data_IF_640921695403
#
_entry.id   IF_640921695403
#
_cell.length_a   1.000
_cell.length_b   1.000
_cell.length_c   1.000
_cell.angle_alpha   90.00
_cell.angle_beta   90.00
_cell.angle_gamma   90.00
#
_symmetry.space_group_name_H-M   'P 1'
#
loop_
_entity.id
_entity.type
_entity.pdbx_description
1 polymer ?
#
# COMPACT_ATOMS: atom_id res chain seq x y z
N UNK A 1 -30.72 29.96 -19.46
CA UNK A 1 -29.67 29.10 -19.01
C UNK A 1 -30.40 28.51 -17.94
N UNK A 2 -30.15 27.37 -17.47
CA UNK A 2 -30.62 26.63 -16.24
C UNK A 2 -30.07 26.88 -15.57
N UNK A 3 -31.17 27.63 -14.42
CA UNK A 3 -30.21 28.62 -13.00
C UNK A 3 -29.23 27.76 -11.91
N UNK A 4 -29.47 26.06 -12.23
CA UNK A 4 -29.01 25.08 -11.87
C UNK A 4 -26.86 24.93 -12.18
N UNK A 5 -27.66 25.27 -13.74
CA UNK A 5 -25.75 25.22 -14.21
C UNK A 5 -25.25 26.17 -13.88
N UNK A 6 -26.21 27.47 -13.86
CA UNK A 6 -25.56 28.81 -13.36
C UNK A 6 -24.24 28.36 -12.13
N UNK A 7 -25.41 28.11 -11.26
CA UNK A 7 -24.85 27.88 -9.92
C UNK A 7 -23.66 26.67 -9.70
N UNK A 8 -23.70 25.63 -10.69
CA UNK A 8 -22.85 24.61 -10.96
C UNK A 8 -21.42 25.36 -11.45
N UNK A 9 -21.25 26.09 -12.51
CA UNK A 9 -20.51 26.81 -12.88
C UNK A 9 -19.84 27.94 -11.99
N UNK A 10 -20.49 28.83 -11.60
CA UNK A 10 -20.63 29.30 -10.07
C UNK A 10 -19.19 28.68 -9.05
N UNK A 11 -19.83 27.71 -8.12
CA UNK A 11 -19.65 26.85 -7.20
C UNK A 11 -18.15 26.20 -8.27
N UNK A 12 -17.63 25.73 -9.22
CA UNK A 12 -16.69 24.87 -9.87
C UNK A 12 -15.63 26.51 -9.82
N UNK A 13 -16.28 27.35 -10.65
CA UNK A 13 -15.68 28.69 -10.71
C UNK A 13 -14.39 29.36 -9.36
N UNK A 14 -15.24 29.08 -8.43
CA UNK A 14 -14.58 29.74 -6.84
C UNK A 14 -14.43 28.67 -6.15
N UNK A 15 -13.84 27.75 -6.79
CA UNK A 15 -13.03 26.88 -6.19
C UNK A 15 -11.50 26.28 -7.10
N UNK A 16 -12.42 25.63 -7.85
CA UNK A 16 -11.05 25.62 -9.18
C UNK A 16 -10.33 26.17 -9.84
N UNK A 17 -10.71 27.89 -10.19
CA UNK A 17 -9.67 28.99 -10.88
C UNK A 17 -9.32 29.48 -9.59
N UNK A 18 -9.20 29.31 -8.17
CA UNK A 18 -8.59 30.12 -7.29
C UNK A 18 -7.06 29.67 -7.19
N UNK A 19 -5.99 30.60 -6.95
CA UNK A 19 -4.77 30.37 -6.56
C UNK A 19 -4.51 29.19 -6.09
N UNK A 20 -4.79 29.02 -4.71
CA UNK A 20 -5.00 27.84 -3.49
C UNK A 20 -5.19 26.61 -4.33
N UNK A 21 -6.22 26.62 -4.99
CA UNK A 21 -6.19 25.15 -6.03
C UNK A 21 -5.95 24.77 -6.96
N UNK A 22 -5.18 25.90 -7.60
CA UNK A 22 -4.02 25.60 -8.77
C UNK A 22 -3.14 25.20 -8.52
N UNK A 23 -2.43 25.79 -7.67
CA UNK A 23 -1.10 25.64 -6.89
C UNK A 23 -1.32 24.51 -6.12
N UNK A 24 -2.21 24.05 -5.33
CA UNK A 24 -1.99 22.37 -4.13
C UNK A 24 -2.57 21.61 -5.56
N UNK A 25 -3.56 21.81 -6.16
CA UNK A 25 -4.18 20.68 -7.65
C UNK A 25 -3.20 20.10 -8.35
N UNK A 26 -2.06 21.10 -8.79
CA UNK A 26 -1.39 20.53 -10.04
C UNK A 26 0.05 20.56 -9.67
N UNK A 27 0.64 21.61 -8.60
CA UNK A 27 2.18 21.37 -7.99
C UNK A 27 1.98 20.26 -7.29
N UNK A 28 1.12 19.63 -6.16
CA UNK A 28 1.48 18.40 -5.46
C UNK A 28 1.57 16.74 -6.75
N UNK A 29 0.61 17.25 -7.44
CA UNK A 29 1.07 15.81 -8.93
C UNK A 29 2.29 15.89 -9.51
N UNK A 30 2.54 16.83 -9.62
CA UNK A 30 3.43 17.10 -10.68
C UNK A 30 5.00 17.08 -9.63
N UNK A 31 5.30 17.44 -8.49
CA UNK A 31 5.88 16.91 -7.65
C UNK A 31 5.85 15.62 -7.08
N UNK A 32 4.86 15.16 -7.20
CA UNK A 32 4.97 13.53 -7.08
C UNK A 32 5.38 12.34 -8.03
N UNK A 33 4.85 13.44 -9.56
CA UNK A 33 5.87 12.77 -10.59
C UNK A 33 7.22 12.95 -10.39
N UNK A 34 7.56 13.98 -10.40
CA UNK A 34 8.98 14.58 -10.35
C UNK A 34 9.81 13.36 -9.51
N UNK A 35 9.37 13.19 -8.26
CA UNK A 35 9.96 12.55 -7.42
C UNK A 35 9.72 10.91 -7.96
N UNK A 36 8.36 10.85 -8.34
CA UNK A 36 8.32 9.37 -9.04
C UNK A 36 9.39 9.09 -9.82
N UNK A 37 9.86 9.86 -11.03
CA UNK A 37 10.58 9.96 -11.88
C UNK A 37 12.00 10.13 -10.98
N UNK A 38 12.61 10.68 -10.77
CA UNK A 38 14.12 10.97 -10.28
C UNK A 38 14.12 9.92 -8.51
N UNK A 39 13.25 9.46 -7.78
CA UNK A 39 13.05 8.82 -6.84
C UNK A 39 13.18 7.69 -6.76
N UNK A 40 12.17 6.74 -7.84
CA UNK A 40 12.12 5.57 -8.09
C UNK A 40 13.61 5.04 -8.36
N UNK A 41 14.26 5.54 -9.36
CA UNK A 41 15.51 4.70 -9.90
C UNK A 41 16.70 5.18 -8.74
N UNK A 42 16.16 6.01 -7.27
CA UNK A 42 17.03 6.56 -6.96
C UNK A 42 16.83 6.00 -5.15
N UNK A 43 15.92 5.39 -4.99
CA UNK A 43 15.06 4.35 -3.74
C UNK A 43 15.44 2.96 -4.50
N UNK A 44 15.78 2.65 -5.90
CA UNK A 44 16.02 1.61 -6.33
C UNK A 44 17.87 1.05 -5.91
N UNK A 45 18.15 2.48 -5.74
CA UNK A 45 19.89 3.01 -5.52
C UNK A 45 20.37 3.29 -4.35
N UNK A 46 19.57 3.66 -3.41
CA UNK A 46 19.94 4.33 -2.22
C UNK A 46 20.45 3.32 -0.99
N UNK A 47 21.32 2.42 -1.58
CA UNK A 47 22.17 1.81 -0.05
C UNK A 47 22.24 2.88 1.04
N UNK A 48 21.42 2.95 1.91
CA UNK A 48 21.68 3.16 3.30
C UNK A 48 23.52 2.57 3.52
N UNK A 49 24.21 3.12 4.41
CA UNK A 49 25.14 3.03 4.98
C UNK A 49 25.67 1.75 5.12
N UNK A 50 26.62 1.25 4.44
CA UNK A 50 27.00 -0.32 4.55
C UNK A 50 27.20 -0.41 5.88
N UNK A 51 27.16 -1.54 6.81
CA UNK A 51 27.41 -1.97 8.16
C UNK A 51 29.08 -2.41 7.66
N UNK A 52 29.85 -2.28 8.11
CA UNK A 52 31.42 -2.66 8.42
C UNK A 52 31.97 -3.33 9.56
N UNK A 53 32.05 -3.86 9.44
CA UNK A 53 32.59 -4.81 10.57
C UNK A 53 33.18 -6.36 10.27
N UNK A 54 33.53 -6.95 11.78
CA UNK A 54 34.29 -8.47 11.81
C UNK A 54 33.52 -9.43 11.88
N UNK A 55 33.34 -10.32 11.27
CA UNK A 55 32.88 -12.02 11.78
C UNK A 55 33.83 -12.98 12.44
N UNK A 56 33.79 -12.91 13.45
CA UNK A 56 34.83 -14.12 14.14
C UNK A 56 34.13 -15.55 13.59
N UNK A 57 35.47 -16.24 13.57
CA UNK A 57 34.74 -17.94 13.50
C UNK A 57 36.14 -19.02 14.24
N UNK A 58 34.94 -19.59 14.92
CA UNK A 58 36.10 -20.34 15.45
C UNK A 58 35.36 -22.28 14.65
N UNK A 59 36.52 -21.99 14.04
CA UNK A 59 36.46 -23.86 13.45
C UNK A 59 36.97 -24.78 13.76
N UNK A 60 36.09 -25.64 14.69
CA UNK A 60 36.64 -27.03 15.16
C UNK A 60 37.08 -27.99 13.62
N UNK A 61 36.72 -27.84 12.77
CA UNK A 61 36.50 -28.85 11.41
C UNK A 61 37.82 -28.18 10.55
N UNK A 62 38.35 -27.13 10.83
CA UNK A 62 39.71 -26.57 10.06
C UNK A 62 39.73 -26.73 8.62
N UNK A 63 38.42 -26.43 8.34
CA UNK A 63 38.34 -26.83 6.69
C UNK A 63 37.82 -25.89 6.19
N UNK A 64 36.85 -24.88 7.08
CA UNK A 64 35.33 -23.94 6.19
C UNK A 64 36.05 -22.31 6.65
N UNK A 65 36.91 -22.00 7.49
CA UNK A 65 36.99 -20.83 7.67
C UNK A 65 37.49 -19.95 6.38
N UNK A 66 38.67 -20.38 5.49
CA UNK A 66 39.13 -19.53 4.48
C UNK A 66 37.81 -19.85 3.62
N UNK A 67 36.94 -20.71 3.14
CA UNK A 67 35.72 -21.00 2.19
C UNK A 67 34.47 -19.52 3.14
N UNK A 68 34.40 -19.32 4.39
CA UNK A 68 33.43 -18.83 4.94
C UNK A 68 33.70 -17.10 4.80
N UNK A 69 35.64 -16.71 4.73
CA UNK A 69 35.95 -15.71 4.51
C UNK A 69 35.85 -15.19 2.93
N UNK A 70 35.75 -16.01 2.31
CA UNK A 70 35.87 -15.81 0.62
C UNK A 70 34.32 -15.56 0.29
N UNK A 71 33.27 -15.93 0.94
CA UNK A 71 31.93 -15.92 0.87
C UNK A 71 31.34 -14.61 1.25
N UNK A 72 32.22 -14.28 2.16
CA UNK A 72 31.74 -12.66 3.22
C UNK A 72 32.46 -11.47 2.04
N UNK A 73 33.15 -12.02 1.71
CA UNK A 73 33.35 -10.83 0.81
C UNK A 73 32.94 -9.65 -0.17
N UNK A 74 33.19 -8.59 0.14
CA UNK A 74 32.18 -7.71 -0.88
C UNK A 74 31.75 -7.97 -2.57
N UNK A 75 32.66 -8.53 -3.13
CA UNK A 75 32.34 -8.53 -3.98
C UNK A 75 32.18 -10.22 -4.55
N UNK A 76 31.57 -11.12 -3.85
CA UNK A 76 31.37 -12.53 -3.47
C UNK A 76 29.78 -12.26 -3.51
N UNK A 77 29.57 -11.21 -2.24
CA UNK A 77 28.48 -11.08 -2.15
C UNK A 77 27.55 -9.82 -2.97
N UNK A 78 27.86 -8.87 -3.54
CA UNK A 78 27.90 -8.49 -4.59
C UNK A 78 27.31 -9.28 -5.96
N UNK A 79 28.00 -10.09 -6.17
CA UNK A 79 27.54 -10.88 -7.25
C UNK A 79 26.19 -11.96 -7.29
N UNK A 80 26.28 -12.35 -6.05
CA UNK A 80 25.40 -13.39 -5.83
C UNK A 80 24.04 -12.11 -5.55
N UNK A 81 23.82 -11.41 -5.04
CA UNK A 81 22.65 -10.48 -5.16
C UNK A 81 22.45 -9.99 -6.21
N UNK A 82 23.22 -10.29 -7.58
CA UNK A 82 22.43 -9.45 -8.93
C UNK A 82 22.14 -10.56 -9.62
N UNK A 83 22.17 -11.57 -9.06
CA UNK A 83 21.52 -13.34 -9.50
C UNK A 83 20.21 -13.41 -8.33
N UNK A 84 20.06 -12.71 -7.44
CA UNK A 84 18.90 -12.45 -6.52
C UNK A 84 17.92 -12.00 -6.99
N UNK A 85 18.02 -10.29 -7.68
CA UNK A 85 16.63 -9.60 -8.03
C UNK A 85 15.72 -9.25 -8.76
N UNK A 86 15.21 -11.04 -9.65
CA UNK A 86 14.12 -11.25 -9.28
C UNK A 86 14.03 -13.28 -9.21
N UNK A 87 13.15 -12.91 -8.46
CA UNK A 87 12.31 -13.86 -7.90
C UNK A 87 12.15 -14.38 -6.56
N UNK A 88 10.39 -13.42 -6.54
CA UNK A 88 9.81 -14.46 -5.05
C UNK A 88 9.31 -15.02 -4.90
N UNK A 89 9.39 -16.10 -3.99
CA UNK A 89 8.40 -17.23 -4.39
C UNK A 89 6.85 -17.37 -4.35
N UNK A 90 5.89 -17.99 -5.86
CA UNK A 90 4.81 -17.98 -5.40
C UNK A 90 4.00 -18.58 -4.66
N UNK A 91 3.34 -17.81 -4.11
CA UNK A 91 2.10 -18.99 -2.95
C UNK A 91 2.00 -18.65 -1.19
N UNK A 92 2.83 -17.75 -0.53
CA UNK A 92 2.99 -17.50 0.38
C UNK A 92 2.14 -16.24 0.41
N UNK A 93 0.91 -16.07 1.59
CA UNK A 93 0.20 -15.02 1.62
C UNK A 93 0.87 -14.40 3.17
N UNK A 94 1.52 -13.40 2.77
CA UNK A 94 2.76 -12.78 3.84
C UNK A 94 1.32 -11.85 4.56
N UNK A 95 1.00 -12.17 5.78
CA UNK A 95 0.56 -11.37 6.90
C UNK A 95 0.89 -9.68 6.50
N UNK A 96 0.13 -8.99 6.81
CA UNK A 96 0.71 -7.13 6.89
C UNK A 96 2.48 -6.68 7.07
N UNK A 97 2.14 -7.79 8.49
CA UNK A 97 3.89 -7.26 9.13
C UNK A 97 4.80 -8.21 7.69
N UNK A 98 4.67 -9.43 7.29
CA UNK A 98 5.59 -9.66 6.58
C UNK A 98 5.81 -9.38 5.27
N UNK A 99 4.46 -8.90 5.39
CA UNK A 99 4.54 -7.60 4.09
C UNK A 99 6.05 -6.58 3.65
N UNK A 100 5.23 -6.12 5.07
CA UNK A 100 6.03 -4.80 5.00
C UNK A 100 7.56 -5.10 5.35
N UNK A 101 7.42 -6.32 6.24
CA UNK A 101 8.85 -7.11 6.18
C UNK A 101 9.97 -7.18 4.75
N UNK A 102 9.08 -8.10 3.97
CA UNK A 102 9.11 -8.41 2.75
C UNK A 102 9.52 -7.13 1.99
N UNK A 103 8.89 -5.87 2.09
CA UNK A 103 9.08 -4.93 0.97
C UNK A 103 10.34 -3.79 1.78
N UNK A 104 10.35 -4.46 3.42
CA UNK A 104 11.49 -3.15 3.74
C UNK A 104 13.14 -4.42 3.58
N UNK A 105 12.96 -5.97 3.71
CA UNK A 105 13.58 -6.56 2.85
C UNK A 105 14.37 -6.46 1.87
N UNK A 106 13.27 -6.10 0.60
CA UNK A 106 13.56 -6.20 -0.47
C UNK A 106 14.24 -4.59 -1.20
N UNK A 107 14.11 -3.46 -0.01
CA UNK A 107 14.25 -2.44 -0.18
C UNK A 107 15.74 -1.42 0.36
N UNK A 108 16.00 -3.18 1.52
CA UNK A 108 17.01 -2.59 2.10
C UNK A 108 18.47 -3.63 2.08
N UNK A 109 18.83 -3.68 1.00
CA UNK A 109 19.69 -4.70 1.16
C UNK A 109 21.73 -3.47 0.47
N UNK A 110 21.79 -3.16 1.55
CA UNK A 110 22.69 -2.84 1.57
C UNK A 110 23.94 -3.94 2.18
N UNK A 111 24.76 -3.85 0.78
CA UNK A 111 26.05 -5.38 0.82
C UNK A 111 26.99 -4.75 1.87
N UNK A 112 26.96 -5.67 3.06
CA UNK A 112 27.71 -4.98 4.09
C UNK A 112 29.29 -5.39 3.85
N UNK A 113 30.05 -5.03 4.46
CA UNK A 113 31.52 -5.03 4.11
C UNK A 113 31.72 -6.04 5.59
N UNK A 114 32.27 -6.87 5.60
CA UNK A 114 32.42 -7.96 6.65
C UNK A 114 33.85 -8.14 6.01
N UNK A 115 34.83 -8.31 7.16
CA UNK A 115 35.93 -9.40 7.26
C UNK A 115 35.79 -9.73 8.45
N UNK A 116 36.43 -11.50 7.34
CA UNK A 116 36.61 -12.54 8.59
C UNK A 116 38.11 -13.14 9.21
N UNK A 117 37.78 -13.64 11.07
CA UNK A 117 39.09 -13.81 11.82
C UNK A 117 38.48 -14.85 11.71
N UNK A 118 39.89 -15.79 11.64
CA UNK A 118 39.42 -17.02 12.13
C UNK A 118 40.11 -16.90 13.57
N UNK A 119 39.43 -17.58 14.63
CA UNK A 119 39.76 -17.59 15.93
C UNK A 119 40.24 -19.42 15.98
N UNK A 120 41.65 -19.61 16.48
CA UNK A 120 42.17 -21.40 16.42
C UNK A 120 40.77 -22.20 16.67
N UNK A 121 40.58 -23.42 16.34
CA UNK A 121 40.02 -24.78 16.92
C UNK A 121 39.94 -24.70 18.28
N UNK A 122 41.04 -24.31 19.48
CA UNK A 122 40.53 -24.55 20.98
C UNK A 122 40.74 -23.36 21.32
N UNK A 123 40.33 -22.36 20.34
CA UNK A 123 39.68 -20.85 21.33
C UNK A 123 38.66 -20.91 22.47
N UNK A 124 38.87 -20.33 23.15
CA UNK A 124 37.47 -20.56 24.39
C UNK A 124 36.49 -19.43 23.46
N UNK A 125 35.24 -20.06 23.50
CA UNK A 125 33.48 -19.48 23.35
C UNK A 125 33.31 -18.43 23.92
N UNK A 126 33.43 -18.55 25.41
CA UNK A 126 33.00 -17.09 26.51
C UNK A 126 34.03 -16.16 26.30
N UNK A 127 35.55 -16.29 26.28
CA UNK A 127 36.09 -15.12 25.94
C UNK A 127 36.29 -14.39 24.66
N UNK A 128 35.35 -15.52 23.51
CA UNK A 128 35.36 -15.06 22.26
C UNK A 128 34.33 -14.09 22.10
N UNK A 129 33.25 -14.20 22.89
CA UNK A 129 31.88 -13.28 22.89
C UNK A 129 32.18 -12.13 23.86
N UNK A 130 32.96 -12.06 23.90
CA UNK A 130 33.66 -10.33 25.29
C UNK A 130 33.08 -8.90 23.79
N UNK A 131 33.79 -8.82 23.02
CA UNK A 131 33.83 -8.46 21.99
C UNK A 131 32.47 -7.52 21.32
N UNK A 132 31.17 -9.09 21.24
CA UNK A 132 30.35 -8.35 21.14
C UNK A 132 29.35 -7.77 21.94
N UNK A 133 29.68 -7.89 23.15
CA UNK A 133 28.92 -6.76 24.49
C UNK A 133 29.49 -5.94 24.40
N UNK A 134 30.48 -4.91 23.88
CA UNK A 134 30.90 -3.98 23.66
C UNK A 134 30.09 -3.00 22.30
N UNK A 135 29.53 -1.60 22.72
CA UNK A 135 29.46 -1.07 21.51
C UNK A 135 27.77 -1.10 20.86
N UNK A 136 27.89 -0.21 19.77
CA UNK A 136 26.33 -1.15 18.82
C UNK A 136 27.22 -1.37 17.39
N UNK A 137 26.12 -2.38 16.61
CA UNK A 137 26.26 -2.76 15.26
C UNK A 137 26.95 -2.05 14.03
N UNK A 138 26.32 -0.35 14.75
CA UNK A 138 26.85 1.09 13.37
C UNK A 138 28.08 1.25 13.86
N UNK A 139 28.85 1.22 15.02
CA UNK A 139 30.22 1.53 15.32
C UNK A 139 31.46 0.67 14.67
N UNK A 140 31.20 -0.88 14.13
CA UNK A 140 31.53 -1.65 13.45
C UNK A 140 32.19 -2.49 14.93
N UNK A 141 33.38 -2.99 14.72
CA UNK A 141 34.07 -3.79 15.36
C UNK A 141 33.53 -5.32 15.27
N UNK A 142 34.01 -6.31 16.31
CA UNK A 142 33.22 -7.21 15.73
C UNK A 142 31.48 -7.98 15.86
N UNK A 143 31.33 -8.13 14.68
CA UNK A 143 29.91 -8.20 14.52
C UNK A 143 28.87 -9.10 14.69
N UNK A 144 29.85 -10.46 14.83
CA UNK A 144 29.13 -11.83 14.95
C UNK A 144 30.61 -12.94 15.45
N UNK A 145 30.07 -13.97 16.08
CA UNK A 145 31.32 -14.64 16.30
C UNK A 145 30.38 -16.45 16.19
N UNK A 146 30.64 -16.65 15.15
CA UNK A 146 30.57 -18.79 14.24
C UNK A 146 31.37 -19.40 15.08
N UNK A 147 30.65 -20.40 15.82
CA UNK A 147 31.50 -21.29 16.67
C UNK A 147 30.78 -22.59 15.73
N UNK A 148 31.54 -23.36 15.27
CA UNK A 148 31.21 -24.33 14.38
C UNK A 148 32.02 -25.92 15.04
N UNK A 149 30.72 -26.65 15.29
CA UNK A 149 31.47 -28.18 15.86
C UNK A 149 32.53 -29.00 15.20
N UNK A 150 33.46 -29.47 15.74
CA UNK A 150 34.05 -30.65 14.92
C UNK A 150 33.12 -31.58 13.67
N UNK A 151 32.07 -31.96 14.46
CA UNK A 151 31.40 -32.92 13.75
C UNK A 151 30.48 -32.33 12.92
N UNK A 152 30.77 -31.13 12.34
CA UNK A 152 29.77 -30.61 11.46
C UNK A 152 29.92 -30.63 10.20
N UNK A 153 31.16 -31.26 9.37
CA UNK A 153 31.94 -31.78 8.57
C UNK A 153 31.73 -33.67 7.79
N UNK A 154 32.26 -33.70 9.06
CA UNK A 154 32.39 -35.44 9.05
C UNK A 154 31.76 -36.17 10.03
N UNK A 155 30.91 -36.77 9.74
CA UNK A 155 30.47 -37.76 11.15
C UNK A 155 30.46 -39.13 11.24
N UNK A 156 30.93 -39.66 11.84
CA UNK A 156 30.65 -41.07 12.37
C UNK A 156 29.59 -41.36 12.75
N UNK A 157 28.36 -40.89 13.40
CA UNK A 157 27.32 -41.21 13.59
C UNK A 157 25.84 -41.16 12.52
N UNK A 158 25.40 -42.42 12.57
CA UNK A 158 24.41 -42.12 12.03
C UNK A 158 23.06 -42.79 12.76
N UNK A 159 22.09 -41.82 12.38
CA UNK A 159 20.27 -42.07 12.62
C UNK A 159 20.24 -43.79 12.76
N UNK A 160 19.02 -43.92 13.00
CA UNK A 160 18.39 -45.65 13.08
C UNK A 160 18.44 -45.72 11.75
N UNK A 161 18.24 -45.29 10.67
CA UNK A 161 17.68 -45.02 9.06
C UNK A 161 18.87 -45.09 8.54
N UNK A 162 20.31 -44.68 9.17
CA UNK A 162 21.16 -44.58 8.07
C UNK A 162 22.10 -43.53 7.64
N UNK A 163 20.90 -42.34 8.44
CA UNK A 163 21.29 -41.25 7.51
C UNK A 163 21.84 -40.20 8.25
N UNK A 164 23.76 -39.66 8.16
CA UNK A 164 24.85 -39.38 8.93
C UNK A 164 23.98 -38.23 9.76
N UNK A 165 24.47 -38.14 11.01
CA UNK A 165 23.97 -37.15 11.94
C UNK A 165 25.45 -36.05 12.13
N UNK A 166 25.18 -34.87 11.17
CA UNK A 166 26.08 -33.89 11.94
C UNK A 166 25.61 -32.79 12.45
N UNK A 167 27.31 -32.73 13.58
CA UNK A 167 27.13 -31.32 14.25
C UNK A 167 26.55 -29.99 13.65
N UNK A 168 25.89 -28.81 14.48
CA UNK A 168 24.92 -27.94 14.48
C UNK A 168 26.55 -26.69 14.39
N UNK A 169 26.09 -25.54 13.84
CA UNK A 169 27.18 -24.65 14.29
C UNK A 169 26.07 -23.30 14.88
N UNK A 170 26.70 -22.67 16.41
CA UNK A 170 26.02 -21.55 16.32
C UNK A 170 26.47 -20.04 16.52
N UNK A 171 25.70 -19.03 16.03
CA UNK A 171 25.83 -17.74 15.43
C UNK A 171 25.03 -16.74 16.72
N UNK A 172 26.63 -16.28 17.21
CA UNK A 172 26.42 -15.15 18.23
C UNK A 172 26.10 -13.74 17.51
N UNK A 173 25.55 -13.10 18.07
CA UNK A 173 25.85 -11.55 17.28
C UNK A 173 25.20 -10.42 17.86
N UNK A 174 26.17 -9.25 17.81
CA UNK A 174 26.10 -7.77 18.53
C UNK A 174 24.67 -7.75 18.53
N UNK A 175 23.89 -6.88 19.39
CA UNK A 175 22.47 -6.40 19.99
C UNK A 175 22.20 -5.28 18.16
N UNK A 176 20.94 -5.61 18.11
CA UNK A 176 20.57 -4.54 17.36
C UNK A 176 21.15 -4.83 15.87
N UNK A 177 22.00 -5.94 15.11
CA UNK A 177 22.59 -6.32 14.02
C UNK A 177 21.29 -6.68 13.41
N UNK A 178 20.97 -5.39 12.09
CA UNK A 178 20.36 -5.76 10.75
C UNK A 178 19.84 -7.99 11.02
N UNK A 179 19.10 -7.64 10.56
CA UNK A 179 18.63 -9.10 10.32
C UNK A 179 19.23 -9.34 8.52
N UNK A 180 18.69 -8.39 7.38
CA UNK A 180 19.50 -9.09 6.97
C UNK A 180 21.06 -9.41 6.57
N UNK A 181 22.06 -8.33 7.29
CA UNK A 181 23.11 -8.65 7.71
C UNK A 181 23.17 -10.08 8.34
N UNK A 182 22.62 -10.66 9.65
CA UNK A 182 22.46 -11.98 10.41
C UNK A 182 22.40 -12.74 9.02
N UNK A 183 21.41 -12.62 7.90
CA UNK A 183 20.69 -13.72 7.14
C UNK A 183 21.79 -13.89 6.49
N UNK A 184 22.39 -13.24 6.32
CA UNK A 184 23.91 -12.97 4.89
C UNK A 184 24.97 -14.04 5.94
N UNK A 185 25.26 -13.43 6.82
CA UNK A 185 26.17 -14.64 7.19
C UNK A 185 25.94 -15.90 7.78
N UNK A 186 24.89 -16.20 8.25
CA UNK A 186 24.15 -17.72 8.28
C UNK A 186 24.02 -18.30 7.22
N UNK A 187 23.83 -17.70 6.18
CA UNK A 187 23.70 -18.42 4.50
C UNK A 187 25.41 -18.97 4.09
N UNK A 188 25.98 -17.59 4.39
CA UNK A 188 27.86 -18.16 3.74
C UNK A 188 27.76 -19.07 4.76
N UNK A 189 27.85 -19.14 6.54
CA UNK A 189 28.32 -20.67 7.11
C UNK A 189 27.51 -21.82 6.48
N UNK A 190 26.53 -21.44 6.30
CA UNK A 190 25.42 -22.46 5.71
C UNK A 190 25.58 -23.79 4.29
N UNK A 191 26.21 -22.70 3.60
CA UNK A 191 26.35 -22.66 2.62
C UNK A 191 28.06 -23.54 2.29
N UNK A 192 28.98 -22.72 2.92
CA UNK A 192 30.10 -23.60 3.21
C UNK A 192 30.12 -24.59 3.80
N UNK A 193 29.51 -25.21 4.73
CA UNK A 193 29.10 -26.58 5.71
C UNK A 193 28.73 -27.74 5.13
N UNK A 194 27.79 -26.96 3.66
CA UNK A 194 27.14 -27.69 2.60
C UNK A 194 27.55 -28.39 1.92
N UNK A 195 28.90 -27.36 0.94
CA UNK A 195 29.81 -27.70 0.11
C UNK A 195 30.57 -28.90 0.61
N UNK A 196 31.76 -28.36 1.96
CA UNK A 196 32.44 -29.04 2.73
C UNK A 196 31.49 -30.97 2.73
N UNK A 197 30.59 -31.15 3.26
CA UNK A 197 29.82 -32.05 3.63
C UNK A 197 29.29 -32.66 2.19
N UNK A 198 29.43 -32.39 0.79
CA UNK A 198 29.31 -32.59 -0.61
C UNK A 198 30.42 -33.16 -0.67
N UNK A 199 31.88 -32.62 -0.63
CA UNK A 199 32.29 -33.08 -1.49
C UNK A 199 33.36 -33.91 -0.56
N UNK A 200 33.23 -34.45 0.71
CA UNK A 200 33.23 -35.54 2.07
C UNK A 200 32.34 -36.74 1.64
N UNK A 201 31.26 -36.47 0.70
CA UNK A 201 30.09 -37.49 0.07
C UNK A 201 31.23 -38.26 -0.97
N UNK A 202 31.87 -37.68 -1.54
CA UNK A 202 32.48 -37.27 -2.98
C UNK A 202 31.28 -36.72 -3.77
N UNK A 203 30.80 -35.98 -4.14
CA UNK A 203 29.30 -35.38 -4.67
C UNK A 203 29.96 -33.91 -5.12
N UNK A 204 29.79 -33.79 -6.37
CA UNK A 204 30.27 -32.27 -6.75
C UNK A 204 29.13 -31.63 -6.17
N UNK A 205 28.93 -30.41 -5.67
CA UNK A 205 28.30 -29.58 -5.57
C UNK A 205 27.44 -28.55 -6.58
N UNK A 206 28.30 -28.92 -7.84
CA UNK A 206 27.48 -28.41 -9.27
C UNK A 206 26.30 -29.79 -9.55
N UNK A 207 26.72 -31.05 -9.23
CA UNK A 207 25.57 -31.77 -10.08
C UNK A 207 24.43 -32.10 -9.17
N UNK A 208 24.98 -31.75 -7.71
CA UNK A 208 23.80 -32.06 -6.88
C UNK A 208 22.99 -30.36 -6.96
N UNK A 209 23.39 -29.20 -7.06
CA UNK A 209 22.87 -28.19 -7.02
C UNK A 209 21.62 -28.55 -8.71
N UNK A 210 22.04 -29.01 -10.21
CA UNK A 210 21.27 -29.25 -11.06
C UNK A 210 20.16 -30.08 -11.08
N UNK A 211 20.38 -31.23 -10.02
CA UNK A 211 19.47 -32.26 -9.24
C UNK A 211 18.32 -31.57 -8.27
N UNK A 212 18.74 -30.33 -7.94
CA UNK A 212 17.84 -30.11 -6.80
C UNK A 212 17.69 -29.03 -7.19
N UNK A 213 18.12 -28.30 -7.76
CA UNK A 213 17.99 -26.24 -8.35
C UNK A 213 16.68 -26.57 -9.81
N UNK A 214 15.10 -26.66 -9.27
CA UNK A 214 14.33 -26.32 -10.43
C UNK A 214 14.49 -24.83 -11.04
N UNK A 215 15.09 -24.29 -11.60
CA UNK A 215 14.35 -23.24 -12.72
C UNK A 215 13.49 -23.09 -12.58
N UNK A 216 12.53 -23.03 -12.75
CA UNK A 216 11.13 -22.14 -12.95
C UNK A 216 11.25 -20.76 -13.70
N UNK A 217 11.07 -20.68 -15.20
CA UNK A 217 11.50 -19.70 -15.75
C UNK A 217 10.03 -19.19 -15.51
N UNK A 218 9.91 -17.84 -15.51
CA UNK A 218 9.14 -16.79 -14.64
C UNK A 218 7.48 -17.11 -15.45
N UNK A 219 6.91 -16.82 -13.86
CA UNK A 219 5.41 -17.24 -13.84
C UNK A 219 4.70 -16.43 -14.13
N UNK A 220 3.81 -16.92 -15.11
CA UNK A 220 2.96 -16.48 -16.21
C UNK A 220 1.72 -16.35 -15.56
N UNK A 221 1.13 -15.34 -15.28
CA UNK A 221 -0.27 -15.61 -15.24
C UNK A 221 -0.99 -15.77 -16.39
N UNK A 222 -2.02 -17.16 -16.46
CA UNK A 222 -2.74 -17.24 -17.77
C UNK A 222 -4.08 -16.30 -17.41
N UNK A 223 -4.28 -15.30 -18.35
CA UNK A 223 -5.73 -14.69 -18.31
C UNK A 223 -6.15 -14.96 -19.20
N UNK A 224 -7.67 -14.76 -19.29
CA UNK A 224 -8.92 -14.94 -20.35
C UNK A 224 -8.04 -13.97 -21.40
N UNK A 225 -7.48 -13.21 -21.82
CA UNK A 225 -6.95 -12.60 -22.80
C UNK A 225 -5.42 -12.85 -23.21
N UNK A 226 -4.84 -13.88 -22.60
CA UNK A 226 -3.44 -14.51 -22.85
C UNK A 226 -2.60 -14.24 -21.97
N UNK A 227 -1.22 -14.78 -22.08
CA UNK A 227 -0.41 -15.18 -20.88
C UNK A 227 0.17 -13.34 -20.65
N UNK A 228 0.36 -12.82 -19.28
CA UNK A 228 0.57 -11.93 -18.97
C UNK A 228 1.73 -12.13 -17.78
N UNK A 229 2.78 -11.08 -17.45
CA UNK A 229 3.95 -11.47 -16.83
C UNK A 229 3.31 -10.97 -15.39
N UNK A 230 3.09 -11.69 -14.32
CA UNK A 230 2.71 -11.64 -12.83
C UNK A 230 3.46 -10.32 -11.99
N UNK A 231 3.42 -9.12 -11.82
CA UNK A 231 3.71 -8.53 -10.54
C UNK A 231 3.25 -8.28 -9.72
N UNK A 232 3.65 -9.18 -8.48
CA UNK A 232 2.92 -9.29 -7.30
C UNK A 232 2.58 -8.29 -6.86
N UNK A 233 3.77 -7.00 -6.50
CA UNK A 233 3.61 -5.88 -5.83
C UNK A 233 2.93 -4.43 -6.67
N UNK A 234 2.90 -5.04 -7.48
CA UNK A 234 1.90 -3.85 -8.69
C UNK A 234 0.45 -4.17 -8.52
N UNK A 235 -0.02 -5.25 -8.41
CA UNK A 235 -1.30 -6.22 -8.17
C UNK A 235 -2.33 -6.20 -7.08
N UNK A 236 -1.20 -5.21 -6.04
CA UNK A 236 -1.91 -4.61 -4.67
C UNK A 236 -1.90 -2.98 -4.81
N UNK A 237 -0.60 -2.61 -5.28
CA UNK A 237 -1.24 -0.86 -5.07
C UNK A 237 -1.67 -0.20 -5.75
N UNK A 238 -2.46 -1.59 -7.28
CA UNK A 238 -3.43 -0.75 -8.44
C UNK A 238 -4.39 -0.39 -7.70
N UNK A 239 -5.22 -1.48 -7.24
CA UNK A 239 -6.49 -1.75 -6.36
C UNK A 239 -6.74 -0.78 -5.63
N UNK A 240 -5.67 -0.26 -4.76
CA UNK A 240 -5.16 0.47 -3.26
C UNK A 240 -5.33 2.15 -3.93
N UNK A 241 -4.54 2.46 -5.30
CA UNK A 241 -4.29 3.66 -5.31
C UNK A 241 -5.68 4.22 -6.34
N UNK A 242 -6.44 3.34 -7.26
CA UNK A 242 -8.11 3.85 -7.70
C UNK A 242 -8.63 4.09 -6.92
N UNK A 243 -8.48 3.65 -5.72
CA UNK A 243 -9.77 3.80 -4.25
C UNK A 243 -9.25 4.89 -3.69
N UNK A 244 -7.82 5.03 -3.09
CA UNK A 244 -7.25 6.31 -2.67
C UNK A 244 -7.66 7.74 -3.79
N UNK A 245 -7.13 7.56 -4.78
CA UNK A 245 -8.00 8.67 -5.92
C UNK A 245 -9.02 8.92 -5.59
N UNK A 246 -9.59 7.69 -5.88
CA UNK A 246 -11.47 8.08 -5.89
C UNK A 246 -12.08 8.71 -4.39
N UNK A 247 -11.45 8.54 -3.32
CA UNK A 247 -11.71 8.57 -1.81
C UNK A 247 -11.18 10.00 -1.61
N UNK A 248 -9.97 10.19 -1.95
CA UNK A 248 -9.26 11.96 -2.39
C UNK A 248 -10.70 12.66 -3.02
N UNK A 249 -10.66 12.24 -4.06
CA UNK A 249 -11.81 13.13 -5.14
C UNK A 249 -12.49 13.49 -4.47
N UNK A 250 -13.24 12.40 -4.03
CA UNK A 250 -15.07 12.35 -3.24
C UNK A 250 -14.22 13.51 -1.35
N UNK A 251 -13.71 13.28 -1.13
CA UNK A 251 -13.19 13.95 0.34
C UNK A 251 -12.90 15.78 -0.32
N UNK A 252 -11.77 15.88 -0.89
CA UNK A 252 -12.06 17.22 -1.39
C UNK A 252 -13.26 17.80 -1.55
N UNK A 253 -14.09 17.40 -2.63
CA UNK A 253 -14.90 18.02 -3.20
C UNK A 253 -16.25 17.96 -2.27
N UNK A 254 -16.36 16.81 -1.19
CA UNK A 254 -17.11 16.80 0.19
C UNK A 254 -17.20 17.47 1.04
N UNK A 255 -15.75 18.40 1.51
CA UNK A 255 -15.34 18.95 2.40
C UNK A 255 -15.56 20.46 1.64
N UNK A 256 -15.12 20.93 0.82
CA UNK A 256 -15.59 22.26 0.65
C UNK A 256 -17.04 22.40 0.45
N UNK A 257 -17.80 21.24 0.15
CA UNK A 257 -19.13 21.58 -0.10
C UNK A 257 -19.54 22.07 1.01
N UNK A 258 -19.20 21.36 2.53
CA UNK A 258 -19.49 21.42 3.76
C UNK A 258 -19.19 22.94 4.00
N UNK A 259 -17.87 23.38 3.59
CA UNK A 259 -17.78 24.42 4.04
C UNK A 259 -17.81 25.61 3.91
N UNK A 260 -17.87 25.86 2.11
CA UNK A 260 -18.98 26.72 1.51
C UNK A 260 -20.28 27.30 1.90
N UNK A 261 -21.31 25.91 2.58
CA UNK A 261 -22.76 25.88 2.81
C UNK A 261 -22.75 26.20 3.93
N UNK A 262 -21.79 25.94 5.05
CA UNK A 262 -21.85 26.75 6.37
C UNK A 262 -21.38 28.31 6.21
N UNK A 263 -20.30 28.36 5.46
CA UNK A 263 -20.33 29.99 5.29
C UNK A 263 -20.92 30.77 4.61
N UNK A 264 -21.80 30.53 3.38
CA UNK A 264 -23.22 31.10 2.97
C UNK A 264 -23.96 31.65 4.00
N UNK A 265 -24.62 30.46 4.83
CA UNK A 265 -25.15 31.18 5.63
C UNK A 265 -25.37 31.22 7.29
N UNK A 266 -23.89 31.26 7.58
CA UNK A 266 -23.36 32.27 8.47
C UNK A 266 -23.40 33.65 7.91
N UNK A 267 -22.79 33.36 6.79
CA UNK A 267 -22.53 34.99 6.45
C UNK A 267 -24.23 35.88 5.92
N UNK A 268 -25.51 35.30 6.04
CA UNK A 268 -26.62 35.15 5.50
C UNK A 268 -26.61 35.55 3.74
N UNK A 269 -25.99 34.96 3.00
CA UNK A 269 -25.59 35.21 1.66
C UNK A 269 -26.72 33.89 1.28
N UNK A 270 -26.97 33.18 1.94
CA UNK A 270 -27.75 31.82 1.26
C UNK A 270 -29.21 32.77 1.22
N UNK A 271 -29.58 33.55 2.38
CA UNK A 271 -30.99 34.23 1.94
C UNK A 271 -31.14 35.10 0.92
N UNK A 272 -30.13 35.79 0.49
CA UNK A 272 -30.17 36.64 -0.65
C UNK A 272 -30.09 35.55 -2.27
N UNK A 273 -29.26 34.50 -2.15
CA UNK A 273 -29.75 33.43 -3.11
C UNK A 273 -30.97 32.69 -3.18
N UNK A 274 -31.71 32.54 -1.91
CA UNK A 274 -32.85 32.00 -1.77
C UNK A 274 -33.87 32.89 -2.52
N UNK A 275 -33.49 34.03 -2.54
CA UNK A 275 -34.93 35.19 -2.93
C UNK A 275 -34.42 35.11 -4.34
N UNK A 276 -33.25 34.10 -4.99
CA UNK A 276 -33.40 34.44 -6.96
C UNK A 276 -33.67 32.74 -7.28
N UNK A 277 -33.50 31.69 -6.22
CA UNK A 277 -33.41 30.19 -6.21
C UNK A 277 -34.10 29.53 -5.40
N UNK A 278 -34.21 28.18 -6.05
CA UNK A 278 -35.11 27.61 -5.02
C UNK A 278 -34.05 26.50 -4.30
N UNK A 279 -34.15 26.08 -2.79
CA UNK A 279 -33.53 25.70 -1.73
C UNK A 279 -32.78 24.56 -2.84
N UNK A 280 -33.75 23.50 -3.50
CA UNK A 280 -33.23 22.07 -4.45
C UNK A 280 -32.26 22.60 -5.34
N UNK A 281 -32.68 23.59 -6.21
CA UNK A 281 -31.65 24.25 -7.39
C UNK A 281 -30.09 24.89 -6.66
N UNK A 282 -30.05 25.39 -5.56
CA UNK A 282 -29.02 25.72 -5.12
C UNK A 282 -28.18 24.40 -4.51
N UNK A 283 -28.52 23.07 -3.69
CA UNK A 283 -28.03 21.98 -3.18
C UNK A 283 -27.61 21.25 -4.46
N UNK A 284 -28.75 20.71 -5.62
CA UNK A 284 -28.07 20.41 -6.52
C UNK A 284 -26.60 21.45 -7.45
N UNK A 285 -26.80 22.22 -7.79
CA UNK A 285 -26.36 23.52 -8.38
C UNK A 285 -24.47 23.16 -7.55
N UNK A 286 -24.55 23.17 -6.27
CA UNK A 286 -23.64 23.11 -5.68
C UNK A 286 -23.14 21.77 -5.54
N UNK A 287 -23.46 20.69 -5.60
CA UNK A 287 -22.87 19.33 -5.76
C UNK A 287 -22.56 19.30 -6.93
N UNK A 288 -23.04 19.57 -8.32
CA UNK A 288 -22.63 19.74 -9.51
C UNK A 288 -21.63 20.09 -10.07
N UNK A 289 -21.44 21.48 -9.21
CA UNK A 289 -19.95 22.26 -9.62
C UNK A 289 -18.93 21.46 -8.72
N UNK A 290 -19.12 21.29 -7.42
CA UNK A 290 -17.98 20.14 -6.52
C UNK A 290 -17.62 19.10 -7.32
N UNK A 291 -18.72 18.33 -8.00
CA UNK A 291 -18.21 16.98 -8.87
C UNK A 291 -17.40 16.97 -10.04
N UNK A 292 -17.39 18.78 -10.60
CA UNK A 292 -16.38 18.99 -11.33
C UNK A 292 -14.85 19.35 -11.05
N UNK A 293 -15.36 19.80 -9.95
CA UNK A 293 -13.48 20.41 -9.15
C UNK A 293 -13.20 18.85 -8.98
N UNK A 294 -13.69 17.65 -8.35
CA UNK A 294 -13.58 16.36 -7.83
C UNK A 294 -13.02 15.45 -8.81
N UNK A 295 -13.70 15.38 -10.23
CA UNK A 295 -13.43 15.11 -11.73
C UNK A 295 -12.02 15.74 -12.17
N UNK A 296 -11.73 16.91 -11.90
CA UNK A 296 -10.45 17.30 -12.03
C UNK A 296 -9.61 17.08 -11.44
N UNK A 297 -9.44 16.97 -9.95
CA UNK A 297 -8.62 16.44 -9.03
C UNK A 297 -8.74 15.04 -10.10
N UNK A 298 -9.21 14.05 -10.07
CA UNK A 298 -9.23 12.49 -10.46
C UNK A 298 -8.46 12.55 -11.82
N UNK A 299 -8.46 13.47 -12.82
CA UNK A 299 -7.70 13.46 -14.12
C UNK A 299 -6.59 13.56 -13.71
N UNK A 300 -6.24 14.93 -12.90
CA UNK A 300 -4.65 15.17 -13.01
C UNK A 300 -4.04 14.12 -12.10
N UNK A 301 -4.62 13.81 -10.81
CA UNK A 301 -3.64 12.57 -10.66
C UNK A 301 -3.86 11.38 -11.03
N UNK A 302 -4.87 11.05 -11.90
CA UNK A 302 -5.09 10.35 -12.27
C UNK A 302 -4.33 9.99 -13.81
N UNK A 303 -3.98 10.97 -14.40
CA UNK A 303 -3.35 11.42 -15.33
C UNK A 303 -1.67 10.91 -15.19
N UNK A 304 -1.03 11.25 -13.59
CA UNK A 304 0.39 11.19 -12.90
C UNK A 304 0.13 9.48 -12.50
N UNK A 305 -1.17 8.97 -12.36
CA UNK A 305 -0.99 7.34 -12.14
C UNK A 305 -0.37 6.86 -13.67
N UNK A 306 -1.36 7.24 -14.17
CA UNK A 306 -1.18 6.53 -15.36
C UNK A 306 0.31 7.03 -16.62
N UNK A 307 0.73 7.80 -15.98
CA UNK A 307 2.08 8.56 -16.43
C UNK A 307 3.33 7.68 -15.59
N UNK A 308 3.06 7.00 -14.80
CA UNK A 308 4.03 6.52 -13.64
C UNK A 308 4.02 4.91 -14.26
N UNK A 309 3.01 4.30 -15.05
CA UNK A 309 2.79 3.14 -15.28
C UNK A 309 3.08 2.74 -16.86
N UNK A 310 3.31 4.45 -17.36
CA UNK A 310 3.82 4.23 -18.80
C UNK A 310 5.34 4.15 -18.63
N UNK A 311 6.08 5.01 -17.78
CA UNK A 311 7.61 5.15 -16.90
C UNK A 311 8.02 3.81 -16.82
N UNK A 312 7.16 3.44 -16.16
CA UNK A 312 7.74 1.52 -16.12
C UNK A 312 7.40 0.39 -16.84
N UNK A 313 6.45 1.10 -18.08
CA UNK A 313 6.11 0.03 -19.07
C UNK A 313 4.96 -1.11 -18.71
N UNK A 314 4.21 -0.83 -17.56
CA UNK A 314 3.17 -1.97 -17.07
C UNK A 314 1.77 -1.08 -17.74
N UNK A 315 2.02 -0.81 -19.16
CA UNK A 315 0.17 0.23 -19.49
C UNK A 315 -0.27 -1.31 -19.93
N UNK A 316 0.09 -2.59 -20.58
CA UNK A 316 -0.72 -3.50 -20.31
C UNK A 316 -1.54 -4.02 -18.85
N UNK A 317 -1.29 -3.78 -18.13
CA UNK A 317 -1.76 -3.74 -16.66
C UNK A 317 -3.14 -3.17 -16.89
N UNK A 318 -3.34 -2.40 -17.03
CA UNK A 318 -4.78 -1.29 -16.77
C UNK A 318 -5.87 -2.00 -18.69
N UNK A 319 -6.76 -2.44 -18.30
CA UNK A 319 -7.73 -2.26 -19.09
C UNK A 319 -8.27 -0.77 -18.92
N UNK A 320 -8.47 -0.07 -20.64
CA UNK A 320 -8.97 1.41 -20.18
C UNK A 320 -10.64 0.83 -19.79
N UNK A 321 -11.23 0.17 -20.06
CA UNK A 321 -12.47 0.35 -19.48
C UNK A 321 -12.43 0.65 -17.36
N UNK A 322 -11.55 -0.42 -17.11
CA UNK A 322 -11.34 0.48 -15.55
C UNK A 322 -11.65 1.67 -15.35
N UNK A 323 -11.08 2.40 -16.16
CA UNK A 323 -11.27 3.98 -16.30
C UNK A 323 -12.47 4.86 -16.02
N UNK A 324 -13.04 3.71 -17.16
CA UNK A 324 -15.00 3.79 -17.19
C UNK A 324 -16.02 3.89 -16.21
N UNK A 325 -15.41 2.82 -15.55
CA UNK A 325 -15.94 2.16 -14.42
C UNK A 325 -15.62 2.98 -12.70
N UNK A 326 -14.09 3.24 -12.90
CA UNK A 326 -13.46 4.52 -12.33
C UNK A 326 -14.65 5.49 -12.14
N UNK A 327 -14.38 6.65 -13.53
CA UNK A 327 -15.66 7.69 -13.58
C UNK A 327 -17.39 7.30 -12.76
N UNK A 328 -17.64 6.15 -13.43
CA UNK A 328 -19.23 5.79 -12.67
C UNK A 328 -19.48 5.80 -11.53
N UNK A 329 -18.42 5.13 -11.22
CA UNK A 329 -18.62 4.90 -9.71
C UNK A 329 -18.17 6.07 -8.40
N UNK A 330 -16.96 6.86 -9.21
CA UNK A 330 -16.56 8.02 -8.46
C UNK A 330 -17.63 8.85 -8.47
N UNK A 331 -18.37 9.08 -9.76
CA UNK A 331 -20.39 10.24 -9.74
C UNK A 331 -20.93 9.69 -8.81
N UNK A 332 -21.43 8.54 -8.65
CA UNK A 332 -21.98 7.74 -7.39
C UNK A 332 -21.76 8.12 -5.90
N UNK A 333 -20.45 7.72 -5.50
CA UNK A 333 -20.34 7.70 -4.38
C UNK A 333 -19.60 9.76 -3.76
N UNK A 334 -19.47 10.19 -5.01
CA UNK A 334 -19.19 11.89 -4.98
C UNK A 334 -21.02 12.28 -4.38
N UNK A 335 -21.69 11.68 -5.21
CA UNK A 335 -23.39 12.29 -4.65
C UNK A 335 -23.69 11.84 -3.46
N UNK A 336 -23.55 10.16 -3.01
CA UNK A 336 -23.80 10.18 -1.86
C UNK A 336 -22.99 11.12 -0.79
N UNK A 337 -21.58 10.90 -0.76
CA UNK A 337 -21.13 11.71 0.69
C UNK A 337 -20.91 13.26 0.45
N UNK A 338 -21.16 14.07 -0.67
CA UNK A 338 -21.81 15.32 -1.14
C UNK A 338 -22.92 15.37 -0.74
N UNK A 339 -23.77 14.85 -0.66
CA UNK A 339 -25.60 14.93 -0.10
C UNK A 339 -25.63 15.11 1.49
N UNK A 340 -24.54 13.97 2.06
CA UNK A 340 -24.33 14.25 2.91
C UNK A 340 -23.87 15.55 3.68
N UNK A 341 -22.66 15.55 3.27
CA UNK A 341 -21.86 17.10 3.60
C UNK A 341 -22.79 18.35 3.44
N UNK A 342 -23.48 18.02 2.34
CA UNK A 342 -24.47 19.43 2.05
C UNK A 342 -25.52 19.31 2.86
N UNK A 343 -25.91 18.43 3.55
CA UNK A 343 -27.11 18.54 4.75
C UNK A 343 -26.59 18.96 5.76
N UNK A 344 -25.23 17.99 6.30
CA UNK A 344 -24.45 18.51 7.28
C UNK A 344 -24.29 20.07 7.59
N UNK A 345 -24.07 20.64 6.19
CA UNK A 345 -23.76 22.02 5.93
C UNK A 345 -24.93 22.95 6.72
N UNK A 346 -25.54 22.82 5.72
CA UNK A 346 -27.25 23.67 5.82
C UNK A 346 -27.75 23.69 7.52
N UNK A 347 -27.60 22.29 8.30
CA UNK A 347 -27.82 22.37 9.22
C UNK A 347 -27.22 23.16 10.77
N UNK A 348 -26.21 23.48 10.52
CA UNK A 348 -25.29 24.41 11.47
C UNK A 348 -24.81 25.87 10.80
N UNK A 349 -24.46 26.76 11.71
CA UNK A 349 -24.43 28.20 11.76
C UNK A 349 -22.81 28.20 11.82
N UNK A 350 -21.72 27.31 12.73
CA UNK A 350 -20.90 27.36 12.70
C UNK A 350 -20.27 26.10 12.54
N UNK A 351 -18.76 26.20 11.91
CA UNK A 351 -17.57 25.22 11.59
C UNK A 351 -17.59 23.71 12.82
N UNK A 352 -17.15 24.67 13.54
CA UNK A 352 -17.12 23.39 15.02
C UNK A 352 -18.32 23.04 15.06
N UNK A 353 -19.59 23.03 14.70
CA UNK A 353 -20.39 22.33 15.30
C UNK A 353 -21.04 21.41 13.89
N UNK A 354 -20.63 21.59 13.09
CA UNK A 354 -20.56 20.63 11.99
C UNK A 354 -19.15 19.54 11.89
N UNK A 355 -18.39 19.41 12.61
CA UNK A 355 -17.51 18.67 12.88
C UNK A 355 -17.95 16.98 13.71
N UNK A 356 -19.37 17.67 14.69
CA UNK A 356 -19.93 17.41 15.46
C UNK A 356 -20.75 16.04 15.02
N UNK A 357 -21.17 16.87 14.02
CA UNK A 357 -22.24 15.90 12.32
C UNK A 357 -21.37 15.25 11.87
N UNK A 358 -20.26 15.14 11.31
CA UNK A 358 -19.45 14.95 10.36
C UNK A 358 -18.84 13.70 11.14
N UNK A 359 -18.64 13.18 12.24
CA UNK A 359 -18.10 12.03 12.70
C UNK A 359 -18.88 10.60 12.20
N UNK A 360 -20.64 10.22 11.67
CA UNK A 360 -20.81 9.43 11.16
C UNK A 360 -20.66 9.47 10.11
N UNK A 361 -20.53 10.74 9.25
CA UNK A 361 -20.00 10.39 7.55
C UNK A 361 -18.44 10.18 7.58
N UNK A 362 -17.81 10.62 8.52
CA UNK A 362 -16.84 10.17 8.24
C UNK A 362 -16.33 8.40 8.66
N UNK A 363 -17.06 8.08 10.02
CA UNK A 363 -17.50 6.58 10.44
C UNK A 363 -17.79 5.80 8.83
N UNK A 364 -18.65 6.44 7.74
CA UNK A 364 -18.54 5.83 6.67
C UNK A 364 -18.04 6.17 5.64
N UNK A 365 -17.05 6.56 5.56
CA UNK A 365 -15.90 6.89 4.68
C UNK A 365 -14.75 6.30 5.47
N UNK A 366 -14.52 5.73 6.32
CA UNK A 366 -13.18 4.76 6.89
C UNK A 366 -13.27 3.55 6.60
N UNK A 367 -14.63 3.00 6.65
CA UNK A 367 -15.05 2.17 6.03
C UNK A 367 -14.12 1.01 4.87
N UNK A 368 -14.40 1.76 3.66
CA UNK A 368 -13.47 1.57 2.15
C UNK A 368 -11.42 1.71 2.64
N UNK A 369 -11.49 2.76 3.34
CA UNK A 369 -10.33 2.70 3.87
C UNK A 369 -9.50 1.75 4.90
N UNK A 370 -10.15 0.93 5.41
CA UNK A 370 -9.76 0.22 6.62
C UNK A 370 -9.70 -1.16 5.68
N UNK A 371 -10.94 -1.57 4.96
CA UNK A 371 -11.35 -3.07 4.05
C UNK A 371 -10.87 -2.95 2.87
N UNK A 372 -10.18 -1.31 2.22
CA UNK A 372 -9.38 -2.19 0.95
C UNK A 372 -8.41 -3.10 0.72
N UNK A 373 -7.50 -3.42 1.72
CA UNK A 373 -6.65 -4.06 2.09
C UNK A 373 -6.98 -5.74 1.65
N UNK A 374 -8.12 -6.48 3.14
CA UNK A 374 -8.66 -7.44 2.92
C UNK A 374 -9.32 -7.79 1.52
N UNK A 375 -9.47 -6.91 1.03
CA UNK A 375 -10.86 -6.74 -0.34
C UNK A 375 -9.92 -7.12 -1.57
N UNK A 376 -8.75 -6.57 -1.78
CA UNK A 376 -7.73 -6.73 -2.69
C UNK A 376 -7.14 -8.09 -2.33
N UNK A 377 -6.54 -8.46 -1.84
CA UNK A 377 -6.03 -9.82 -1.68
C UNK A 377 -6.82 -10.57 -1.79
N UNK A 378 -7.97 -10.95 -1.43
CA UNK A 378 -9.02 -11.54 -1.95
C UNK A 378 -10.44 -10.90 -2.45
N UNK A 379 -10.52 -10.54 -3.56
CA UNK A 379 -11.64 -10.23 -4.64
C UNK A 379 -12.61 -10.84 -4.76
N UNK A 380 -13.02 -12.53 -4.74
CA UNK A 380 -13.75 -13.03 -5.31
C UNK A 380 -14.10 -13.89 -4.02
N UNK A 381 -13.60 -13.72 -2.54
CA UNK A 381 -14.01 -14.11 -1.52
C UNK A 381 -15.63 -13.19 -1.14
N UNK A 382 -16.68 -14.32 -0.17
CA UNK A 382 -17.68 -13.86 0.25
C UNK A 382 -17.66 -11.85 1.22
N UNK A 383 -16.62 -11.83 1.91
CA UNK A 383 -16.92 -10.71 2.56
C UNK A 383 -16.59 -9.20 1.33
N UNK A 384 -15.53 -9.68 0.07
CA UNK A 384 -15.08 -8.73 -0.81
C UNK A 384 -16.55 -8.28 -1.32
N UNK A 385 -17.07 -9.41 -1.80
CA UNK A 385 -18.55 -9.70 -2.45
C UNK A 385 -19.61 -8.90 -2.04
N UNK A 386 -20.00 -9.18 -0.64
CA UNK A 386 -20.87 -8.83 0.14
C UNK A 386 -21.08 -7.50 0.01
N UNK A 387 -19.59 -6.40 0.62
CA UNK A 387 -19.20 -5.38 1.10
C UNK A 387 -19.15 -4.58 -0.35
N UNK A 388 -19.41 -5.17 -1.85
CA UNK A 388 -19.37 -4.53 -2.76
C UNK A 388 -20.80 -4.08 -3.11
N UNK A 389 -21.95 -4.97 -2.58
CA UNK A 389 -23.13 -4.37 -2.63
C UNK A 389 -23.68 -3.23 -1.12
N UNK A 390 -22.85 -3.09 0.04
CA UNK A 390 -23.45 -2.12 0.62
C UNK A 390 -23.36 -0.89 0.45
N UNK A 391 -23.85 -0.15 0.33
CA UNK A 391 -23.71 1.51 -0.17
C UNK A 391 -23.75 1.87 1.34
N UNK A 392 -23.46 3.33 1.50
CA UNK A 392 -22.57 3.91 0.52
C UNK A 392 -20.85 3.63 0.15
N UNK A 393 -20.73 2.61 0.55
CA UNK A 393 -19.39 1.64 1.02
C UNK A 393 -19.03 0.81 -0.88
N UNK A 394 -19.69 0.32 -1.13
CA UNK A 394 -20.17 -0.31 -2.33
C UNK A 394 -19.29 0.19 -3.76
N UNK A 395 -19.70 1.64 -3.68
CA UNK A 395 -18.88 1.96 -4.79
C UNK A 395 -17.62 2.59 -4.76
N UNK A 396 -16.41 2.07 -3.43
CA UNK A 396 -15.30 1.82 -3.42
C UNK A 396 -15.07 0.82 -3.65
N UNK A 397 -15.76 -0.21 -2.91
CA UNK A 397 -15.78 -1.38 -2.92
C UNK A 397 -15.54 -2.98 -3.84
N UNK A 398 -16.18 -2.07 -5.09
CA UNK A 398 -16.34 -2.89 -6.20
C UNK A 398 -15.13 -2.27 -7.35
N UNK A 399 -15.18 -0.88 -7.13
CA UNK A 399 -13.22 -0.59 -7.94
C UNK A 399 -12.26 -1.12 -7.19
N UNK A 400 -12.18 -1.36 -5.77
CA UNK A 400 -11.12 -2.14 -5.40
C UNK A 400 -11.26 -3.59 -5.90
N UNK A 401 -12.33 -4.23 -6.28
CA UNK A 401 -12.03 -5.35 -6.75
C UNK A 401 -12.32 -5.86 -8.64
N UNK A 402 -12.62 -4.63 -9.14
CA UNK A 402 -12.55 -4.60 -10.26
C UNK A 402 -11.06 -4.16 -10.94
N UNK A 403 -10.16 -3.53 -10.14
CA UNK A 403 -8.92 -3.14 -10.35
C UNK A 403 -7.64 -4.47 -9.95
N UNK A 404 -8.21 -5.38 -9.02
CA UNK A 404 -7.91 -6.71 -8.72
C UNK A 404 -7.84 -7.35 -9.77
N UNK A 405 -6.65 -8.19 -9.94
CA UNK A 405 -6.41 -9.16 -10.62
C UNK A 405 -7.54 -10.40 -11.08
N UNK A 406 -8.32 -10.76 -10.22
CA UNK A 406 -9.36 -11.51 -10.08
C UNK A 406 -10.86 -10.55 -10.59
N UNK A 407 -10.73 -10.12 -11.71
CA UNK A 407 -12.06 -8.99 -11.85
C UNK A 407 -13.77 -9.94 -11.93
N UNK A 408 -14.36 -8.94 -11.12
CA UNK A 408 -15.76 -9.70 -10.91
C UNK A 408 -16.28 -9.87 -12.02
N UNK A 409 -17.31 -10.95 -12.01
CA UNK A 409 -18.19 -10.84 -13.42
C UNK A 409 -19.20 -9.46 -13.53
N UNK A 410 -19.08 -9.60 -15.06
CA UNK A 410 -20.08 -7.88 -15.19
C UNK A 410 -21.19 -7.88 -14.25
N UNK A 411 -22.01 -9.02 -14.16
CA UNK A 411 -23.02 -8.89 -13.75
C UNK A 411 -23.41 -8.37 -12.05
N UNK A 412 -22.41 -8.60 -11.58
CA UNK A 412 -21.73 -8.25 -10.24
C UNK A 412 -21.78 -6.54 -10.13
N UNK A 413 -20.68 -6.06 -11.21
CA UNK A 413 -20.52 -4.71 -11.45
C UNK A 413 -21.91 -4.05 -12.09
N UNK A 414 -22.82 -4.50 -12.91
CA UNK A 414 -23.95 -3.74 -12.88
C UNK A 414 -24.66 -3.42 -11.79
N UNK A 415 -25.22 -5.16 -11.19
CA UNK A 415 -25.91 -4.83 -9.90
C UNK A 415 -25.53 -3.88 -9.21
N UNK A 416 -24.24 -3.67 -8.67
CA UNK A 416 -23.70 -3.00 -7.55
C UNK A 416 -23.58 -1.19 -8.09
N UNK A 417 -23.56 -1.09 -9.65
CA UNK A 417 -23.87 0.14 -10.17
C UNK A 417 -25.02 0.52 -10.09
N UNK A 418 -26.10 -0.27 -9.90
CA UNK A 418 -27.67 0.01 -10.03
C UNK A 418 -27.94 0.27 -8.80
N UNK A 419 -27.33 -0.74 -7.56
CA UNK A 419 -27.56 -0.64 -6.09
C UNK A 419 -27.10 0.90 -5.98
N UNK A 420 -25.71 1.79 -6.20
CA UNK A 420 -25.56 3.02 -5.71
C UNK A 420 -25.87 3.74 -7.04
N UNK A 421 -26.98 3.39 -7.99
CA UNK A 421 -27.88 4.82 -8.05
C UNK A 421 -29.61 4.82 -7.26
N UNK A 422 -29.68 3.77 -7.03
CA UNK A 422 -30.82 3.68 -5.46
C UNK A 422 -30.52 4.46 -4.58
N UNK A 423 -29.47 4.12 -4.09
CA UNK A 423 -28.76 4.65 -3.00
C UNK A 423 -28.68 5.98 -3.14
N UNK A 424 -27.77 6.80 -4.16
CA UNK A 424 -27.84 8.10 -4.78
C UNK A 424 -29.13 8.89 -4.66
N UNK A 425 -29.62 8.15 -5.36
CA UNK A 425 -31.23 9.28 -5.15
C UNK A 425 -31.91 9.10 -3.98
N UNK A 426 -31.99 8.33 -3.36
CA UNK A 426 -32.65 7.64 -1.86
C UNK A 426 -31.58 9.00 -0.33
N UNK A 427 -30.16 9.29 -0.72
CA UNK A 427 -29.36 9.90 -0.24
C UNK A 427 -30.10 11.39 -0.18
N UNK A 428 -30.00 11.27 -1.88
CA UNK A 428 -29.95 12.80 -1.98
C UNK A 428 -31.31 14.12 -2.12
N UNK A 429 -31.97 12.45 -2.20
CA UNK A 429 -33.77 13.05 -1.66
C UNK A 429 -33.73 13.39 0.02
N UNK A 430 -33.04 12.54 0.33
CA UNK A 430 -33.27 12.85 2.02
C UNK A 430 -32.22 14.03 2.33
N UNK A 431 -31.40 14.48 2.07
CA UNK A 431 -30.24 15.20 2.01
C UNK A 431 -31.01 16.30 1.66
N UNK A 432 -31.86 16.10 0.54
CA UNK A 432 -32.35 17.80 -0.27
C UNK A 432 -33.73 18.19 0.97
N UNK A 433 -34.22 17.18 1.65
CA UNK A 433 -35.42 17.35 2.69
C UNK A 433 -34.50 18.07 3.99
N UNK A 434 -33.54 17.57 4.35
CA UNK A 434 -32.88 18.34 5.20
C UNK A 434 -31.95 19.32 4.62
N UNK A 435 -31.43 19.95 3.96
CA UNK A 435 -31.29 21.20 3.10
C UNK A 435 -32.44 22.13 3.12
N UNK A 436 -33.80 21.83 2.70
CA UNK A 436 -34.73 23.02 2.94
C UNK A 436 -35.05 23.27 3.96
N UNK A 437 -34.73 22.31 5.49
CA UNK A 437 -35.11 22.66 6.64
C UNK A 437 -34.08 23.64 7.11
N UNK A 438 -32.76 22.91 7.00
CA UNK A 438 -31.65 23.50 7.42
C UNK A 438 -31.20 24.89 7.47
N UNK A 439 -31.41 25.22 6.00
CA UNK A 439 -31.21 26.48 5.54
C UNK A 439 -32.08 27.93 6.25
N UNK A 440 -33.26 27.15 6.71
CA UNK A 440 -34.19 27.96 7.31
C UNK A 440 -34.06 28.24 9.03
N UNK A 441 -33.27 26.91 9.61
CA UNK A 441 -33.26 26.97 10.79
C UNK A 441 -32.08 27.74 11.66
N UNK A 442 -32.35 28.90 12.46
CA UNK A 442 -31.06 29.00 13.20
C UNK A 442 -31.20 28.85 14.71
N UNK A 443 -30.69 28.78 15.58
CA UNK A 443 -30.42 28.46 17.03
C UNK A 443 -29.52 27.42 17.43
N UNK A 444 -30.46 26.85 18.42
CA UNK A 444 -29.46 25.43 19.14
C UNK A 444 -28.85 24.38 17.69
N UNK A 445 -27.91 24.31 17.50
CA UNK A 445 -27.13 22.45 16.43
C UNK A 445 -28.54 21.44 16.82
N UNK A 446 -28.61 21.12 15.58
CA UNK A 446 -29.44 19.96 15.39
C UNK A 446 -28.63 19.01 16.14
N UNK A 447 -29.00 18.03 16.49
CA UNK A 447 -28.30 15.95 16.91
C UNK A 447 -28.86 15.27 15.73
N UNK A 448 -28.42 14.19 15.19
CA UNK A 448 -28.12 13.14 14.30
C UNK A 448 -30.16 12.94 14.19
N UNK A 449 -30.40 12.47 15.47
CA UNK A 449 -31.89 12.37 15.51
C UNK A 449 -33.03 13.37 14.79
N UNK A 450 -32.57 14.18 15.13
CA UNK A 450 -33.52 15.74 14.36
C UNK A 450 -33.10 15.51 12.91
N UNK A 451 -32.13 15.48 12.67
CA UNK A 451 -31.69 15.55 11.46
C UNK A 451 -32.59 14.43 10.40
N UNK A 452 -33.03 12.83 10.85
CA UNK A 452 -33.52 12.21 10.78
C UNK A 452 -35.14 12.56 10.65
N UNK A 453 -35.62 13.04 11.80
CA UNK A 453 -36.74 13.59 12.00
C UNK A 453 -37.10 14.81 10.76
N UNK A 454 -36.18 15.58 10.40
CA UNK A 454 -36.57 16.68 9.08
C UNK A 454 -36.81 15.89 7.96
N UNK A 455 -36.19 14.69 7.59
CA UNK A 455 -36.42 13.56 6.27
C UNK A 455 -38.10 12.91 6.62
N UNK A 456 -38.61 13.09 7.52
CA UNK A 456 -39.82 12.66 7.81
C UNK A 456 -40.85 13.76 7.57
N UNK A 457 -40.66 14.87 8.51
CA UNK A 457 -41.62 16.46 8.01
C UNK A 457 -41.82 16.65 7.00
N UNK A 458 -40.10 17.06 6.05
CA UNK A 458 -40.66 17.27 4.88
C UNK A 458 -41.06 16.51 3.66
#
# INVERSE_FOLDING_TARGET
MNRMLLIAWREFASTALTKGFIIGGFIVPAVILVVMVTLLPVLMKDEGKAIEGEVSIIDQTGVLADDIALRLTPEMLAEETQTFDMKIEPGMTPTPEQTSELLSKAMMRTIPKLTVKELGASADPEVAKEPLREGTAQEGGVLALAVIDANAVVTDETTGAGVPKFGAYQLFVKPKLKDSVQSTIRRAIAESIREARLENAGLSPDQVNALTRVDAEQTKEITEEGERDSIEGLNMILPGGFMILMMMAVMIGGQYLLTTTVEEKSSRVVEVLLSAVSPMQLMTGKILGQLMVGGLIMMVYGSVGIAGLVIAALTDVINPMVLVWLVLFFVLAYVQIASMMAAVGSAVNEMREAQSLMTPVMAIIMIPYMLWMPVAMNPSGTFAVVCSFLPPVNSFMMMVRIASTERPDTWQILVSLGISVVSSILVLKGAAKIFRVGLLMYGKPPNLKTLIKWIRMA
#
